data_IF_127409099251
#
_entry.id   IF_127409099251
#
_cell.length_a   1.000
_cell.length_b   1.000
_cell.length_c   1.000
_cell.angle_alpha   90.00
_cell.angle_beta   90.00
_cell.angle_gamma   90.00
#
_symmetry.space_group_name_H-M   'P 1'
#
loop_
_entity.id
_entity.type
_entity.pdbx_description
1 polymer ?
#
# COMPACT_ATOMS: atom_id res chain seq x y z
N UNK A 1 10.75 3.47 16.80
CA UNK A 1 9.52 3.19 16.40
C UNK A 1 8.55 4.39 16.59
N UNK A 2 7.96 4.72 15.12
CA UNK A 2 7.29 5.61 14.85
C UNK A 2 5.84 5.15 15.06
N UNK A 3 5.05 5.07 15.93
CA UNK A 3 3.34 4.74 15.90
C UNK A 3 2.81 5.24 15.29
N UNK A 4 1.63 5.20 14.82
CA UNK A 4 0.68 5.86 13.96
C UNK A 4 -0.42 5.39 13.83
N UNK A 5 -1.56 6.28 14.33
CA UNK A 5 -3.09 5.79 13.96
C UNK A 5 -3.98 6.09 13.18
N UNK A 6 -5.12 5.49 12.89
CA UNK A 6 -6.01 6.26 11.73
C UNK A 6 -7.28 5.58 12.40
N UNK A 7 -8.67 6.47 12.65
CA UNK A 7 -9.70 6.23 12.21
C UNK A 7 -10.35 6.31 11.05
N UNK A 8 -11.32 5.64 10.86
CA UNK A 8 -11.97 6.18 9.61
C UNK A 8 -13.90 5.58 9.54
N UNK A 9 -14.38 5.97 8.72
CA UNK A 9 -16.00 5.34 8.58
C UNK A 9 -16.16 4.78 7.63
N UNK A 10 -17.17 4.31 7.57
CA UNK A 10 -18.02 3.20 6.80
C UNK A 10 -17.02 2.88 5.15
N UNK A 11 -17.05 1.88 4.73
CA UNK A 11 -16.60 1.51 3.06
C UNK A 11 -15.79 2.27 2.66
N UNK A 12 -14.54 2.29 3.59
CA UNK A 12 -13.32 2.89 3.15
C UNK A 12 -12.06 1.87 3.38
N UNK A 13 -11.08 1.27 2.76
CA UNK A 13 -9.77 0.89 3.06
C UNK A 13 -8.97 2.18 4.18
N UNK A 14 -8.66 1.77 5.11
CA UNK A 14 -7.78 2.64 5.68
C UNK A 14 -6.49 1.83 5.44
N UNK A 15 -5.39 2.93 4.61
CA UNK A 15 -4.32 2.24 4.26
C UNK A 15 -2.93 3.74 4.61
N UNK A 16 -1.89 2.74 4.87
CA UNK A 16 -0.76 3.98 5.60
C UNK A 16 0.30 2.93 4.58
N UNK A 17 1.66 3.42 3.93
CA UNK A 17 1.98 3.56 3.47
C UNK A 17 3.50 3.80 3.85
N UNK A 18 4.56 2.31 4.50
CA UNK A 18 5.54 2.34 4.89
C UNK A 18 6.74 2.78 4.11
N UNK A 19 7.40 4.02 3.93
CA UNK A 19 8.73 3.56 3.62
C UNK A 19 9.96 3.24 4.47
N UNK A 20 11.17 2.82 3.66
CA UNK A 20 12.44 3.25 4.63
C UNK A 20 12.55 4.93 5.09
N UNK A 21 13.22 5.06 5.98
CA UNK A 21 13.34 6.36 6.06
C UNK A 21 15.10 6.53 5.29
N UNK A 22 15.48 7.97 5.11
CA UNK A 22 16.64 8.05 4.23
C UNK A 22 17.71 7.75 5.06
N UNK A 23 18.56 6.82 4.63
CA UNK A 23 19.58 6.27 4.74
C UNK A 23 19.67 4.98 6.25
N UNK A 24 18.22 4.22 5.58
CA UNK A 24 18.24 3.01 6.01
C UNK A 24 18.15 2.33 4.86
N UNK A 25 18.46 1.13 5.50
CA UNK A 25 18.00 -0.34 4.25
C UNK A 25 16.85 -0.90 4.65
N UNK A 26 16.46 -0.65 5.46
CA UNK A 26 14.88 -1.82 5.66
C UNK A 26 13.52 -1.03 6.49
N UNK A 27 12.48 -1.78 6.25
CA UNK A 27 11.52 -1.18 6.92
C UNK A 27 11.07 -2.43 7.90
N UNK A 28 10.88 -2.27 8.88
CA UNK A 28 10.23 -3.22 10.11
C UNK A 28 9.30 -2.76 10.60
N UNK A 29 7.80 -3.56 10.45
CA UNK A 29 6.60 -3.18 11.23
C UNK A 29 6.43 -4.49 12.42
N UNK A 30 6.53 -4.12 13.53
CA UNK A 30 6.67 -4.70 14.99
C UNK A 30 5.20 -5.22 14.98
N UNK A 31 4.51 -4.67 14.86
CA UNK A 31 3.11 -4.94 15.12
C UNK A 31 2.11 -3.59 14.29
N UNK A 32 0.85 -4.93 14.45
CA UNK A 32 -0.06 -3.70 14.00
C UNK A 32 -1.92 -4.18 14.87
N UNK A 33 -2.75 -3.42 15.27
CA UNK A 33 -3.58 -4.06 16.00
C UNK A 33 -4.85 -3.07 15.07
N UNK A 34 -5.78 -3.56 15.34
CA UNK A 34 -7.21 -2.97 14.67
C UNK A 34 -8.43 -3.27 15.27
N UNK A 35 -9.44 -2.85 15.34
CA UNK A 35 -10.76 -2.77 15.88
C UNK A 35 -11.92 -2.43 14.62
N UNK A 36 -13.04 -2.85 14.47
CA UNK A 36 -14.27 -1.96 14.14
C UNK A 36 -15.77 -2.89 14.60
N UNK A 37 -16.35 -1.93 14.41
CA UNK A 37 -17.83 -1.84 14.44
C UNK A 37 -18.45 -3.50 13.80
N UNK A 38 -17.77 -3.57 12.99
CA UNK A 38 -18.60 -4.78 12.26
C UNK A 38 -17.25 -5.43 11.74
N UNK A 39 -17.81 -6.28 10.81
CA UNK A 39 -16.40 -7.56 10.04
C UNK A 39 -15.29 -6.44 9.22
N UNK A 40 -13.85 -7.33 9.47
CA UNK A 40 -13.38 -6.42 8.48
C UNK A 40 -11.88 -7.16 8.82
N UNK A 41 -10.72 -6.63 7.56
CA UNK A 41 -9.61 -7.32 7.85
C UNK A 41 -8.62 -6.56 8.36
N UNK A 42 -7.74 -6.79 8.66
CA UNK A 42 -6.20 -6.06 9.32
C UNK A 42 -5.27 -6.60 8.14
N UNK A 43 -4.42 -6.27 7.15
CA UNK A 43 -3.52 -6.83 6.33
C UNK A 43 -2.79 -5.96 6.44
N UNK A 44 -1.29 -6.83 5.91
CA UNK A 44 -0.17 -6.36 5.83
C UNK A 44 0.63 -7.19 4.65
N UNK A 45 0.85 -5.90 3.85
CA UNK A 45 1.47 -5.87 2.37
C UNK A 45 3.32 -5.88 2.39
N UNK A 46 4.04 -6.55 1.44
CA UNK A 46 4.89 -6.22 1.17
C UNK A 46 5.03 -6.14 -0.67
N UNK A 47 6.12 -5.70 -0.73
CA UNK A 47 6.22 -5.64 -2.20
C UNK A 47 6.39 -7.14 -2.62
N UNK A 48 6.59 -7.71 -3.86
CA UNK A 48 6.65 -8.82 -4.56
C UNK A 48 8.10 -8.84 -4.55
N UNK A 49 9.09 -7.85 -4.68
CA UNK A 49 10.21 -7.74 -5.13
C UNK A 49 10.04 -7.78 -6.71
N UNK A 50 9.20 -6.75 -7.01
CA UNK A 50 8.61 -6.58 -8.49
C UNK A 50 8.07 -5.17 -7.92
N UNK A 51 9.12 -4.18 -8.30
CA UNK A 51 9.20 -3.03 -8.53
C UNK A 51 9.85 -2.45 -9.90
N UNK A 52 9.40 -1.39 -10.02
CA UNK A 52 9.51 -0.33 -11.45
C UNK A 52 9.39 0.73 -11.65
N UNK A 53 9.78 1.63 -12.42
CA UNK A 53 10.09 3.15 -12.32
C UNK A 53 8.98 3.70 -13.68
N UNK A 54 8.58 4.54 -12.90
CA UNK A 54 8.00 4.90 -14.19
C UNK A 54 8.57 5.73 -15.39
N UNK A 55 8.12 5.54 -16.39
CA UNK A 55 8.86 6.02 -17.44
C UNK A 55 8.17 7.42 -17.95
N UNK A 56 6.43 7.39 -17.39
CA UNK A 56 6.13 9.30 -17.96
C UNK A 56 5.77 9.85 -16.76
N UNK A 57 4.98 10.98 -16.96
CA UNK A 57 4.13 11.50 -15.95
C UNK A 57 3.01 11.22 -15.68
N UNK A 58 2.44 11.63 -14.53
CA UNK A 58 1.22 11.15 -14.50
C UNK A 58 0.71 12.39 -13.35
N UNK A 59 -0.29 12.53 -13.86
CA UNK A 59 -1.12 13.45 -13.25
C UNK A 59 -2.19 13.12 -11.84
N UNK A 60 -2.27 14.13 -10.92
CA UNK A 60 -2.83 13.29 -9.71
C UNK A 60 -4.68 12.61 -10.13
N UNK A 61 -4.90 13.09 -10.84
CA UNK A 61 -6.66 12.78 -11.07
C UNK A 61 -6.64 11.89 -12.33
N UNK A 62 -5.54 11.35 -12.79
CA UNK A 62 -5.37 10.27 -13.48
C UNK A 62 -5.55 8.96 -13.15
N UNK A 63 -5.27 7.70 -13.81
CA UNK A 63 -6.21 6.82 -13.35
C UNK A 63 -5.24 5.86 -13.65
N UNK A 64 -4.13 6.38 -15.51
CA UNK A 64 -3.50 5.02 -15.95
C UNK A 64 -2.09 5.63 -15.58
N UNK A 65 -0.91 4.67 -15.11
CA UNK A 65 0.28 5.28 -14.83
C UNK A 65 1.15 4.27 -16.42
N UNK A 66 2.37 4.70 -16.44
CA UNK A 66 2.81 4.25 -17.49
C UNK A 66 4.41 3.80 -16.71
N UNK A 67 4.13 2.42 -16.57
CA UNK A 67 5.12 1.40 -15.99
C UNK A 67 5.43 0.33 -16.78
N UNK A 68 6.86 -0.02 -17.00
CA UNK A 68 6.92 -1.51 -17.43
C UNK A 68 6.59 -2.69 -17.07
N UNK A 69 5.86 -3.27 -18.42
CA UNK A 69 5.29 -4.17 -18.95
C UNK A 69 5.67 -5.61 -18.02
N UNK A 70 6.80 -5.59 -17.55
CA UNK A 70 7.51 -6.68 -16.29
C UNK A 70 6.82 -6.87 -14.84
N UNK A 71 6.16 -5.79 -14.89
CA UNK A 71 5.57 -5.61 -13.66
C UNK A 71 4.68 -7.04 -12.97
N UNK A 72 4.07 -7.25 -13.83
CA UNK A 72 2.95 -8.43 -14.63
C UNK A 72 2.26 -8.55 -13.25
N UNK A 73 1.44 -7.31 -13.54
CA UNK A 73 0.14 -6.59 -12.63
C UNK A 73 -1.15 -7.22 -13.57
N UNK A 74 -1.86 -7.50 -12.79
CA UNK A 74 -2.82 -8.40 -13.40
C UNK A 74 -4.50 -7.45 -12.52
N UNK A 75 -5.85 -7.38 -13.12
CA UNK A 75 -7.05 -7.12 -12.34
C UNK A 75 -7.01 -7.48 -10.75
N UNK A 76 -7.25 -6.33 -9.82
CA UNK A 76 -7.33 -6.41 -8.52
C UNK A 76 -6.29 -6.78 -7.85
N UNK A 77 -5.27 -6.83 -8.23
CA UNK A 77 -3.83 -6.26 -7.93
C UNK A 77 -3.52 -5.46 -7.34
N UNK A 78 -3.16 -5.21 -5.90
CA UNK A 78 -2.70 -4.06 -4.80
C UNK A 78 -1.41 -3.64 -5.18
N UNK A 79 -1.57 -2.38 -5.69
CA UNK A 79 -0.17 -1.48 -5.75
C UNK A 79 0.00 -0.68 -4.78
N UNK A 80 1.73 -0.06 -4.55
CA UNK A 80 1.87 0.97 -4.03
C UNK A 80 2.69 1.77 -5.06
N UNK A 81 1.84 3.19 -5.58
CA UNK A 81 3.10 4.06 -6.25
C UNK A 81 3.15 5.31 -5.03
N UNK A 82 4.69 5.07 -5.36
CA UNK A 82 5.63 6.12 -4.49
C UNK A 82 6.68 7.23 -5.32
N UNK A 83 6.34 8.73 -4.86
CA UNK A 83 6.99 9.73 -5.26
C UNK A 83 8.11 9.88 -4.49
N UNK A 84 9.44 9.67 -4.91
CA UNK A 84 10.68 9.95 -4.82
C UNK A 84 10.60 11.56 -4.18
N UNK A 85 10.16 12.39 -5.26
CA UNK A 85 10.31 14.17 -5.03
C UNK A 85 9.61 14.34 -3.39
N UNK A 86 8.41 13.80 -3.05
CA UNK A 86 7.52 14.01 -1.84
C UNK A 86 8.02 13.05 -0.76
N UNK A 87 8.54 12.15 -1.07
CA UNK A 87 8.60 10.71 -0.15
C UNK A 87 7.45 10.49 0.42
N UNK A 88 6.41 10.57 -0.83
CA UNK A 88 4.96 9.82 -0.27
C UNK A 88 4.64 8.85 -1.03
N UNK A 89 3.61 7.70 -0.62
CA UNK A 89 3.11 6.71 -1.34
C UNK A 89 2.05 7.15 -0.97
N UNK A 90 1.11 6.16 -2.32
CA UNK A 90 -0.19 6.14 -2.21
C UNK A 90 -0.40 4.58 -2.16
N UNK A 91 -1.55 4.30 -2.19
CA UNK A 91 -2.18 2.70 -2.60
C UNK A 91 -3.12 3.11 -4.21
N UNK A 92 -2.91 2.15 -4.55
CA UNK A 92 -3.72 1.91 -5.76
C UNK A 92 -4.53 -0.21 -5.78
N UNK A 93 -5.56 -0.04 -6.74
CA UNK A 93 -5.75 -0.99 -7.13
C UNK A 93 -6.01 -1.64 -8.51
N UNK A 94 -5.29 -2.34 -9.28
CA UNK A 94 -5.17 -2.41 -10.52
C UNK A 94 -6.50 -2.83 -11.32
N UNK A 95 -7.19 -1.95 -12.23
CA UNK A 95 -7.84 -2.38 -13.22
C UNK A 95 -7.95 -2.88 -14.03
N UNK A 96 -6.95 -2.58 -15.01
CA UNK A 96 -6.12 -3.84 -16.09
C UNK A 96 -4.89 -3.17 -16.14
N UNK A 97 -4.08 -4.36 -16.95
CA UNK A 97 -2.66 -3.70 -17.23
C UNK A 97 -2.04 -4.15 -18.98
N UNK A 98 -1.95 -3.58 -19.32
CA UNK A 98 -1.54 -3.20 -20.67
C UNK A 98 -0.08 -3.50 -20.89
N UNK A 99 0.59 -4.81 -21.60
CA UNK A 99 2.12 -5.60 -21.26
C UNK A 99 2.78 -4.53 -22.41
N UNK A 100 1.82 -4.14 -23.77
CA UNK A 100 2.08 -4.23 -25.30
C UNK A 100 2.69 -2.24 -24.91
N UNK A 101 1.50 -1.85 -24.09
CA UNK A 101 1.67 -0.22 -24.27
C UNK A 101 2.69 0.18 -22.76
N UNK A 102 3.12 -0.59 -22.26
CA UNK A 102 3.79 -0.68 -20.82
C UNK A 102 2.49 0.82 -19.90
N UNK A 103 1.38 0.16 -19.59
CA UNK A 103 0.52 0.86 -18.79
C UNK A 103 -0.40 0.33 -17.96
N UNK A 104 0.00 0.39 -16.95
CA UNK A 104 -1.23 -0.11 -15.68
C UNK A 104 -2.51 0.97 -15.29
N UNK A 105 -4.04 0.58 -15.79
CA UNK A 105 -5.12 1.34 -15.24
C UNK A 105 -5.38 0.94 -14.02
N UNK A 106 -5.77 2.02 -13.01
CA UNK A 106 -5.99 1.73 -11.72
C UNK A 106 -7.68 1.88 -11.86
N UNK A 107 -8.28 1.55 -10.56
CA UNK A 107 -9.89 1.69 -10.36
C UNK A 107 -10.21 2.93 -9.82
N UNK A 108 -9.34 3.94 -9.56
CA UNK A 108 -9.19 5.44 -8.88
C UNK A 108 -8.31 6.14 -9.20
N UNK A 109 -8.61 7.08 -9.33
CA UNK A 109 -7.51 8.28 -9.59
C UNK A 109 -6.08 8.22 -8.13
N UNK A 110 -5.63 8.45 -9.11
CA UNK A 110 -3.75 8.38 -8.25
C UNK A 110 -3.92 9.06 -7.43
N UNK A 111 -4.50 10.33 -6.61
CA UNK A 111 -4.39 11.29 -5.75
C UNK A 111 -3.47 11.75 -5.34
N UNK A 112 -1.84 11.78 -6.22
CA UNK A 112 -0.66 11.72 -6.17
C UNK A 112 -0.13 12.03 -7.82
N UNK A 113 0.97 13.11 -8.09
CA UNK A 113 0.99 13.05 -8.61
C UNK A 113 2.72 12.84 -9.09
N UNK A 114 2.80 11.69 -10.44
CA UNK A 114 3.92 11.25 -10.27
C UNK A 114 4.76 11.79 -11.60
N UNK A 115 6.41 11.30 -11.48
CA UNK A 115 6.95 11.59 -12.38
C UNK A 115 7.99 10.82 -12.52
N UNK A 116 8.81 10.70 -14.07
CA UNK A 116 9.97 9.51 -14.56
C UNK A 116 10.65 9.63 -13.17
N UNK A 117 11.05 8.32 -13.08
CA UNK A 117 11.76 7.29 -12.12
C UNK A 117 11.34 7.22 -10.75
N UNK A 118 9.97 7.62 -10.36
CA UNK A 118 8.92 7.29 -9.28
C UNK A 118 8.83 5.67 -9.69
N UNK A 119 8.51 5.59 -8.71
CA UNK A 119 8.10 3.96 -8.64
C UNK A 119 6.78 3.33 -8.16
N UNK A 120 6.44 1.88 -8.94
CA UNK A 120 5.56 1.45 -8.59
C UNK A 120 6.07 -0.23 -8.33
N UNK A 121 5.39 -0.77 -7.40
CA UNK A 121 5.69 -1.56 -6.45
C UNK A 121 4.62 -2.65 -6.35
N UNK A 122 4.45 -3.48 -6.98
CA UNK A 122 3.08 -4.73 -6.60
C UNK A 122 3.15 -5.68 -5.10
N UNK A 123 2.11 -5.55 -4.76
CA UNK A 123 2.19 -5.94 -3.37
C UNK A 123 1.31 -7.44 -3.21
N UNK A 124 2.14 -8.23 -2.30
CA UNK A 124 1.27 -9.45 -1.51
C UNK A 124 1.21 -9.01 0.26
N UNK A 125 0.06 -9.90 0.14
CA UNK A 125 -0.33 -9.88 1.82
C UNK A 125 0.60 -11.01 2.49
N UNK A 126 0.85 -10.28 3.45
CA UNK A 126 1.85 -11.02 4.53
C UNK A 126 1.56 -11.54 5.75
N UNK A 127 0.45 -10.95 6.04
CA UNK A 127 -0.29 -11.31 7.01
C UNK A 127 -2.37 -10.34 7.08
N UNK A 128 -3.01 -11.55 7.56
CA UNK A 128 -4.30 -11.16 7.41
C UNK A 128 -5.20 -11.61 8.86
N UNK A 129 -5.63 -10.80 9.63
CA UNK A 129 -6.15 -11.22 10.48
C UNK A 129 -7.63 -10.59 10.43
N UNK A 130 -8.80 -11.43 10.63
CA UNK A 130 -10.01 -10.75 10.93
C UNK A 130 -10.17 -9.72 11.82
N UNK A 131 -10.92 -8.86 12.17
CA UNK A 131 -11.27 -7.90 13.04
C UNK A 131 -12.57 -7.33 13.29
N UNK A 132 -13.14 -7.25 14.31
CA UNK A 132 -14.45 -6.73 15.07
C UNK A 132 -14.64 -6.15 15.78
N UNK A 133 -15.79 -6.04 17.02
CA UNK A 133 -15.57 -5.14 18.01
C UNK A 133 -14.76 -5.39 19.17
N UNK A 134 -13.46 -6.63 18.73
CA UNK A 134 -12.22 -6.72 20.06
C UNK A 134 -11.05 -6.71 19.18
N UNK A 135 -10.11 -5.89 19.77
CA UNK A 135 -9.01 -5.65 19.18
C UNK A 135 -8.15 -6.96 18.49
N UNK A 136 -7.87 -6.86 17.52
CA UNK A 136 -7.11 -7.88 17.00
C UNK A 136 -5.83 -6.93 16.65
N UNK A 137 -4.72 -8.33 16.52
CA UNK A 137 -3.39 -7.60 16.69
C UNK A 137 -2.63 -9.20 15.65
N UNK A 138 -2.03 -8.39 14.90
CA UNK A 138 -0.53 -9.36 13.78
C UNK A 138 0.86 -8.65 14.85
N UNK A 139 1.43 -9.68 15.36
CA UNK A 139 2.43 -9.48 16.14
C UNK A 139 3.15 -10.15 15.56
N UNK A 140 3.99 -10.49 14.30
CA UNK A 140 4.84 -10.97 14.00
C UNK A 140 5.41 -9.99 13.17
N UNK A 141 6.69 -9.73 13.44
CA UNK A 141 8.07 -8.77 13.07
C UNK A 141 7.77 -8.79 11.77
N UNK A 142 7.49 -7.97 10.95
CA UNK A 142 7.89 -8.40 9.46
C UNK A 142 9.28 -6.98 9.11
N UNK A 143 9.95 -7.77 8.12
CA UNK A 143 11.12 -6.90 8.18
C UNK A 143 10.94 -6.98 6.58
N UNK A 144 11.14 -5.89 6.22
CA UNK A 144 11.23 -5.27 4.47
C UNK A 144 12.54 -4.81 4.10
N UNK A 145 13.74 -5.17 2.92
CA UNK A 145 14.37 -4.76 2.53
C UNK A 145 14.33 -3.17 1.59
N UNK A 146 15.19 -2.49 1.37
CA UNK A 146 14.99 -1.20 0.78
C UNK A 146 14.60 -1.37 -0.57
N UNK A 147 15.68 -2.67 -1.82
CA UNK A 147 15.02 -3.30 -2.76
C UNK A 147 13.60 -4.36 -2.77
N UNK A 148 12.99 -4.13 -1.77
CA UNK A 148 11.60 -5.02 -1.62
C UNK A 148 10.83 -4.31 -1.95
N UNK A 149 10.96 -2.62 -1.87
CA UNK A 149 10.08 -1.49 -1.54
C UNK A 149 9.33 -1.09 -0.09
N UNK A 150 8.39 -0.46 -1.03
CA UNK A 150 7.78 0.27 0.44
C UNK A 150 7.04 -1.35 0.86
N UNK A 151 6.25 -1.10 2.00
CA UNK A 151 5.32 -2.29 2.67
C UNK A 151 3.92 -1.15 2.98
N UNK A 152 3.03 -1.93 3.05
CA UNK A 152 1.26 -1.36 3.25
C UNK A 152 0.75 -2.43 4.48
N UNK A 153 0.33 -1.32 5.07
CA UNK A 153 -0.57 -1.37 6.64
C UNK A 153 -2.04 -1.26 5.61
N UNK A 154 -3.20 -2.14 6.09
CA UNK A 154 -4.21 -1.86 5.62
C UNK A 154 -5.24 -1.99 6.26
N UNK A 155 -6.73 -1.68 6.89
CA UNK A 155 -7.74 -2.14 7.21
C UNK A 155 -8.80 -2.50 6.67
N UNK A 156 -9.52 -3.17 5.72
CA UNK A 156 -10.21 -3.53 4.60
C UNK A 156 -11.31 -3.74 5.88
N UNK A 157 -12.59 -2.82 5.30
CA UNK A 157 -13.69 -2.74 6.51
C UNK A 157 -15.20 -2.64 4.90
N UNK A 158 -16.25 -2.93 5.81
CA UNK A 158 -17.28 -3.38 5.14
C UNK A 158 -18.28 -1.97 5.40
N UNK A 159 -19.20 -1.33 4.44
CA UNK A 159 -20.31 -0.32 4.03
C UNK A 159 -20.33 -0.26 5.79
N UNK A 160 -20.56 1.17 6.17
CA UNK A 160 -21.11 1.50 7.05
C UNK A 160 -20.64 0.91 8.72
N UNK A 161 -19.31 0.78 8.85
CA UNK A 161 -18.52 -0.04 9.73
C UNK A 161 -17.37 1.16 10.39
N UNK A 162 -17.05 1.48 11.42
CA UNK A 162 -16.00 2.40 12.05
C UNK A 162 -14.92 1.51 12.65
N UNK A 163 -13.62 2.38 11.71
CA UNK A 163 -12.47 0.94 11.55
C UNK A 163 -11.51 2.16 12.47
N UNK A 164 -10.90 1.48 13.37
CA UNK A 164 -9.31 1.73 14.36
C UNK A 164 -8.51 0.99 13.56
N UNK A 165 -7.38 1.61 13.05
CA UNK A 165 -5.98 0.78 12.97
C UNK A 165 -4.70 1.68 13.88
N UNK A 166 -4.35 1.24 14.17
CA UNK A 166 -2.85 1.31 14.81
C UNK A 166 -1.92 0.52 14.37
N UNK A 167 -0.70 1.01 14.10
CA UNK A 167 0.56 0.15 14.01
C UNK A 167 2.09 0.95 14.32
N UNK A 168 2.87 0.10 14.71
CA UNK A 168 4.35 0.20 14.78
C UNK A 168 5.07 -0.04 14.01
N UNK A 169 6.16 0.77 13.79
CA UNK A 169 7.14 1.03 12.54
C UNK A 169 8.32 1.16 13.17
N UNK A 170 9.49 0.49 12.81
CA UNK A 170 10.88 0.98 12.37
C UNK A 170 11.07 1.06 11.40
N UNK A 171 12.25 2.29 10.54
CA UNK A 171 13.17 2.39 9.66
C UNK A 171 14.91 2.57 10.32
#
# INVERSE_FOLDING_TARGET
MTPFSFTGNAGTTLSHVVVPASGRDRVRIQYASATSDKAASLLIFRSQSRSTTLTATSAANQTVINAPPYLGAAANDVVVLFSNATGTGVRGVVASADAGAGTITLNANLGLALAPGDTVSLMITRGQVPVGATTKEINAPTVFAVNEGPALIELDGTAACRINLVAGEYS
#
